data_IF_286535372090
#
_entry.id   IF_286535372090
#
_cell.length_a   1.000
_cell.length_b   1.000
_cell.length_c   1.000
_cell.angle_alpha   90.00
_cell.angle_beta   90.00
_cell.angle_gamma   90.00
#
_symmetry.space_group_name_H-M   'P 1'
#
loop_
_entity.id
_entity.type
_entity.pdbx_description
1 polymer ?
#
# COMPACT_ATOMS: atom_id res chain seq x y z
N UNK A 1 12.96 -27.01 1.45
CA UNK A 1 13.20 -25.75 3.30
C UNK A 1 14.60 -24.82 2.56
N UNK A 2 13.96 -23.66 1.23
CA UNK A 2 14.68 -22.71 1.17
C UNK A 2 13.90 -21.84 0.33
N UNK A 3 14.28 -20.63 0.55
CA UNK A 3 14.18 -19.04 0.24
C UNK A 3 13.08 -18.48 0.52
N UNK A 4 13.35 -18.00 1.58
CA UNK A 4 13.14 -16.65 1.84
C UNK A 4 14.54 -15.95 2.40
N UNK A 5 15.42 -16.54 3.25
CA UNK A 5 17.04 -16.06 3.20
C UNK A 5 17.27 -15.29 2.05
N UNK A 6 16.81 -16.52 0.42
CA UNK A 6 17.74 -16.46 -1.10
C UNK A 6 17.24 -15.13 -1.42
N UNK A 7 16.11 -14.96 -1.44
CA UNK A 7 15.35 -13.87 -1.77
C UNK A 7 15.95 -12.28 -1.50
N UNK A 8 16.47 -12.00 0.30
CA UNK A 8 16.93 -11.52 0.62
C UNK A 8 17.96 -11.35 0.72
N UNK A 9 19.38 -12.45 0.68
CA UNK A 9 20.43 -12.57 0.37
C UNK A 9 21.32 -11.99 -1.30
N UNK A 10 19.66 -12.04 -2.15
CA UNK A 10 20.17 -11.97 -3.31
C UNK A 10 19.60 -10.15 -3.73
N UNK A 11 19.11 -9.46 -3.10
CA UNK A 11 18.79 -8.22 -2.66
C UNK A 11 20.23 -7.41 -2.10
N UNK A 12 20.76 -8.27 -1.08
CA UNK A 12 21.78 -7.74 -0.49
C UNK A 12 23.05 -7.59 -0.97
N UNK A 13 22.93 -7.89 -2.49
CA UNK A 13 24.12 -7.66 -3.24
C UNK A 13 24.39 -7.23 -4.54
N UNK A 14 22.91 -6.71 -4.85
CA UNK A 14 22.49 -5.75 -5.93
C UNK A 14 22.48 -4.32 -5.90
N UNK A 15 22.38 -4.08 -4.43
CA UNK A 15 22.26 -2.41 -4.47
C UNK A 15 23.30 -1.84 -4.94
N UNK A 16 24.62 -2.18 -5.36
CA UNK A 16 25.71 -1.69 -5.85
C UNK A 16 25.71 -0.75 -7.98
N UNK A 17 26.31 0.03 -7.76
CA UNK A 17 26.78 0.84 -8.75
C UNK A 17 25.83 1.34 -10.27
N UNK A 18 24.64 1.12 -10.27
CA UNK A 18 24.14 1.98 -11.64
C UNK A 18 22.77 2.96 -11.17
N UNK A 19 22.41 3.43 -9.98
CA UNK A 19 21.57 4.60 -10.05
C UNK A 19 22.28 6.11 -9.55
N UNK A 20 23.31 6.81 -10.20
CA UNK A 20 23.36 7.94 -10.05
C UNK A 20 22.61 8.84 -10.84
N UNK A 21 21.58 8.64 -11.93
CA UNK A 21 20.82 9.56 -12.60
C UNK A 21 19.62 9.62 -12.60
N UNK A 22 18.73 8.59 -11.12
CA UNK A 22 17.11 8.52 -11.34
C UNK A 22 16.65 9.75 -10.36
N UNK A 23 17.42 10.87 -9.88
CA UNK A 23 16.90 11.57 -9.16
C UNK A 23 16.89 12.68 -10.59
N UNK A 24 15.47 13.22 -11.28
CA UNK A 24 15.49 14.07 -12.34
C UNK A 24 14.82 13.96 -13.66
N UNK A 25 13.81 13.02 -13.60
CA UNK A 25 12.64 13.35 -15.01
C UNK A 25 11.46 13.04 -14.90
N UNK A 26 11.33 14.72 -14.71
CA UNK A 26 9.64 14.82 -14.37
C UNK A 26 9.30 14.88 -15.67
N UNK A 27 7.94 14.12 -15.98
CA UNK A 27 6.48 14.23 -16.72
C UNK A 27 5.32 14.85 -16.74
N UNK A 28 5.12 16.81 -16.51
CA UNK A 28 3.97 16.83 -15.81
C UNK A 28 3.01 16.42 -17.21
N UNK A 29 2.23 15.55 -16.78
CA UNK A 29 0.79 15.88 -17.23
C UNK A 29 0.52 14.41 -16.22
N UNK A 30 -0.88 14.92 -15.77
CA UNK A 30 -2.63 13.95 -15.21
C UNK A 30 -2.71 14.57 -14.41
N UNK A 31 -3.88 15.71 -15.12
CA UNK A 31 -4.97 15.74 -14.03
C UNK A 31 -5.63 15.32 -12.49
N UNK A 32 -5.58 15.96 -11.46
CA UNK A 32 -6.16 15.81 -10.50
C UNK A 32 -7.81 15.31 -10.41
N UNK A 33 -7.51 13.77 -10.89
CA UNK A 33 -8.94 13.05 -10.58
C UNK A 33 -9.32 12.82 -9.12
N UNK A 34 -9.34 13.12 -8.22
CA UNK A 34 -10.09 13.06 -7.13
C UNK A 34 -12.18 13.38 -7.67
N UNK A 35 -12.08 12.57 -8.15
CA UNK A 35 -13.38 12.47 -8.67
C UNK A 35 -14.50 11.62 -8.18
N UNK A 36 -15.19 11.91 -6.82
CA UNK A 36 -16.56 11.42 -6.09
C UNK A 36 -17.26 10.63 -7.57
N UNK A 37 -16.93 9.23 -7.80
CA UNK A 37 -17.48 8.69 -8.73
C UNK A 37 -19.03 8.18 -7.78
N UNK A 38 -20.13 9.51 -8.22
CA UNK A 38 -21.29 9.24 -8.00
C UNK A 38 -21.83 8.16 -8.42
N UNK A 39 -22.50 6.95 -7.80
CA UNK A 39 -22.67 5.75 -8.24
C UNK A 39 -23.59 5.88 -9.69
N UNK A 40 -23.15 4.84 -10.80
CA UNK A 40 -23.78 4.74 -11.80
C UNK A 40 -24.39 3.66 -11.38
N UNK A 41 -25.52 2.86 -11.36
CA UNK A 41 -25.90 1.93 -11.15
C UNK A 41 -26.38 0.94 -12.54
N UNK A 42 -25.09 0.43 -12.89
CA UNK A 42 -25.58 -0.48 -14.30
C UNK A 42 -26.44 -1.17 -14.01
N UNK A 43 -28.07 -1.66 -14.54
CA UNK A 43 -29.01 -2.43 -14.64
C UNK A 43 -28.14 -3.80 -15.19
N UNK A 44 -27.89 -4.55 -15.09
CA UNK A 44 -27.87 -5.86 -15.80
C UNK A 44 -28.88 -6.88 -15.44
N UNK A 45 -29.87 -7.34 -16.27
CA UNK A 45 -30.34 -8.67 -15.20
C UNK A 45 -30.07 -10.02 -16.08
N UNK A 46 -29.81 -9.89 -15.55
CA UNK A 46 -29.84 -12.05 -15.17
C UNK A 46 -28.90 -12.67 -14.16
N UNK A 47 -29.32 -13.22 -13.26
CA UNK A 47 -28.84 -15.02 -12.83
C UNK A 47 -27.33 -15.26 -12.79
N UNK A 48 -26.87 -14.50 -11.41
CA UNK A 48 -25.84 -15.59 -11.01
C UNK A 48 -25.97 -14.96 -9.68
N UNK A 49 -26.18 -15.44 -8.83
CA UNK A 49 -26.43 -15.16 -7.10
C UNK A 49 -24.98 -15.31 -6.21
N UNK A 50 -23.86 -14.97 -6.21
CA UNK A 50 -22.79 -14.37 -5.95
C UNK A 50 -22.63 -12.91 -5.40
N UNK A 51 -23.14 -12.91 -4.33
CA UNK A 51 -23.27 -11.98 -3.10
C UNK A 51 -21.82 -10.26 -3.65
N UNK A 52 -22.67 -9.55 -3.97
CA UNK A 52 -21.93 -8.00 -4.25
C UNK A 52 -21.49 -7.97 -2.73
N UNK A 53 -19.97 -8.08 -3.02
CA UNK A 53 -19.02 -8.31 -1.57
C UNK A 53 -18.88 -6.88 -0.80
N UNK A 54 -19.04 -7.09 0.52
CA UNK A 54 -19.42 -6.12 1.31
C UNK A 54 -18.71 -5.32 1.96
N UNK A 55 -17.12 -5.30 1.25
CA UNK A 55 -16.24 -5.10 1.34
C UNK A 55 -16.08 -3.44 0.04
N UNK A 56 -15.27 -2.87 0.48
CA UNK A 56 -14.70 -1.65 -0.94
C UNK A 56 -13.50 -1.90 -1.03
N UNK A 57 -12.93 -2.21 -1.96
CA UNK A 57 -11.52 -2.14 -2.21
C UNK A 57 -10.70 -0.94 -2.74
N UNK A 58 -9.73 -0.17 -2.69
CA UNK A 58 -9.02 0.57 -3.39
C UNK A 58 -7.39 0.46 -3.70
N UNK A 59 -7.10 0.62 -4.43
CA UNK A 59 -5.24 1.00 -4.87
C UNK A 59 -4.62 2.19 -4.02
N UNK A 60 -3.55 1.88 -3.67
CA UNK A 60 -3.16 3.11 -3.23
C UNK A 60 -1.46 2.78 -3.25
N UNK A 61 -0.77 3.73 -3.01
CA UNK A 61 0.73 3.47 -2.99
C UNK A 61 1.60 4.05 -1.70
N UNK A 62 2.03 2.49 -1.29
CA UNK A 62 3.24 2.34 -0.08
C UNK A 62 4.25 2.98 -1.05
N UNK A 63 4.73 3.25 0.91
CA UNK A 63 6.22 3.46 0.53
C UNK A 63 7.00 3.18 1.67
N UNK A 64 7.78 1.98 0.91
CA UNK A 64 8.67 0.77 1.62
C UNK A 64 10.21 1.58 1.74
N UNK A 65 10.54 2.13 3.05
CA UNK A 65 12.36 2.17 3.37
C UNK A 65 12.68 1.74 4.50
N UNK A 66 14.28 1.50 4.75
CA UNK A 66 14.94 0.51 5.17
C UNK A 66 15.88 1.97 6.00
N UNK A 67 15.52 1.93 7.10
CA UNK A 67 16.07 3.12 7.89
C UNK A 67 16.61 3.29 9.34
N UNK A 68 17.02 3.33 9.84
CA UNK A 68 17.22 3.56 11.32
C UNK A 68 16.29 4.27 12.06
N UNK A 69 15.89 3.91 13.49
CA UNK A 69 14.81 4.45 13.92
C UNK A 69 14.77 6.01 14.09
N UNK A 70 16.07 6.50 14.07
CA UNK A 70 16.23 8.24 14.40
C UNK A 70 15.86 8.29 13.05
N UNK A 71 16.15 8.12 12.14
CA UNK A 71 15.96 8.03 10.66
C UNK A 71 14.59 8.20 10.35
N UNK A 72 13.64 7.11 10.77
CA UNK A 72 12.22 7.12 10.34
C UNK A 72 11.38 8.49 11.36
N UNK A 73 11.92 9.02 12.68
CA UNK A 73 11.64 9.65 13.47
C UNK A 73 11.95 11.08 12.28
N UNK A 74 12.55 10.79 11.80
CA UNK A 74 13.00 12.19 10.89
C UNK A 74 11.71 12.03 9.99
N UNK A 75 11.97 11.40 9.67
CA UNK A 75 10.78 11.07 8.30
C UNK A 75 9.26 11.56 8.76
N UNK A 76 8.81 11.10 9.89
CA UNK A 76 7.55 10.82 10.55
C UNK A 76 7.62 12.58 10.98
N UNK A 77 8.70 13.51 11.50
CA UNK A 77 9.13 15.18 11.82
C UNK A 77 8.57 15.30 10.49
N UNK A 78 9.41 15.03 9.52
CA UNK A 78 8.91 16.03 8.62
C UNK A 78 7.49 16.06 7.65
N UNK A 79 7.15 14.89 7.70
CA UNK A 79 5.87 14.39 6.80
C UNK A 79 4.81 15.43 7.60
N UNK A 80 4.88 15.12 9.36
CA UNK A 80 4.16 16.78 10.55
C UNK A 80 3.99 17.30 10.20
N UNK A 81 5.39 17.91 9.76
CA UNK A 81 5.64 19.84 9.58
C UNK A 81 5.13 19.98 8.34
N UNK A 82 4.49 19.39 7.01
CA UNK A 82 4.06 19.36 6.55
C UNK A 82 2.50 19.04 6.26
N UNK A 83 2.26 19.01 7.37
CA UNK A 83 0.63 18.30 7.43
C UNK A 83 0.00 17.33 6.86
N UNK A 84 1.06 16.14 6.16
CA UNK A 84 0.72 15.23 5.45
C UNK A 84 0.69 14.14 6.46
N UNK A 85 -0.76 13.45 6.35
CA UNK A 85 -1.38 12.64 6.93
C UNK A 85 -0.98 10.78 6.44
N UNK A 86 -1.00 10.21 7.56
CA UNK A 86 -0.19 8.74 7.61
C UNK A 86 -2.11 8.13 7.72
N UNK A 87 -2.57 7.13 6.78
CA UNK A 87 -3.16 6.49 6.98
C UNK A 87 -3.11 5.07 7.45
N UNK A 88 -2.52 4.57 6.76
CA UNK A 88 -1.74 3.10 7.15
C UNK A 88 -0.37 3.30 7.08
N UNK A 89 0.41 2.40 8.26
CA UNK A 89 1.74 2.11 8.30
C UNK A 89 2.27 0.89 9.00
N UNK A 90 3.10 0.37 8.86
CA UNK A 90 4.02 -1.06 9.64
C UNK A 90 5.16 -0.71 9.89
N UNK A 91 5.96 -0.46 10.88
CA UNK A 91 7.71 -0.65 11.65
C UNK A 91 7.85 -2.27 11.85
N UNK A 92 8.76 -2.67 11.02
CA UNK A 92 9.44 -4.07 11.76
C UNK A 92 10.63 -3.93 11.65
N UNK A 93 11.14 -4.20 12.80
CA UNK A 93 12.30 -4.47 13.13
C UNK A 93 12.77 -5.47 12.95
N UNK A 94 14.17 -5.25 11.68
CA UNK A 94 14.92 -6.24 11.31
C UNK A 94 16.41 -6.96 11.54
N UNK A 95 17.02 -5.83 12.38
CA UNK A 95 18.44 -6.19 12.60
C UNK A 95 18.47 -5.29 13.75
N UNK A 96 19.69 -4.84 14.69
CA UNK A 96 20.37 -3.87 15.34
C UNK A 96 20.10 -2.64 14.88
N UNK A 97 19.86 -1.34 15.24
CA UNK A 97 19.20 -0.20 14.25
C UNK A 97 18.76 -0.05 13.22
N UNK A 98 17.90 -1.16 12.76
CA UNK A 98 17.05 -0.75 11.69
C UNK A 98 15.91 -1.56 11.62
N UNK A 99 15.13 -0.93 10.22
CA UNK A 99 13.59 -1.12 10.80
C UNK A 99 13.29 -0.83 9.10
N UNK A 100 12.58 -1.78 8.61
CA UNK A 100 11.48 -1.96 7.69
C UNK A 100 10.46 -0.72 8.04
N UNK A 101 10.34 0.49 7.64
CA UNK A 101 9.01 1.21 7.56
C UNK A 101 8.22 1.08 6.46
N UNK A 102 7.12 0.92 6.36
CA UNK A 102 5.76 0.90 5.40
C UNK A 102 4.98 1.85 5.65
N UNK A 103 4.59 2.76 4.55
CA UNK A 103 3.35 3.77 5.06
C UNK A 103 2.98 4.04 3.67
N UNK A 104 1.29 4.50 3.92
CA UNK A 104 0.64 5.10 2.93
C UNK A 104 0.31 6.49 3.53
N UNK A 105 0.27 7.64 2.74
CA UNK A 105 0.02 8.54 2.73
C UNK A 105 -1.49 9.26 2.48
N UNK A 106 -1.64 10.29 2.75
CA UNK A 106 -3.35 10.03 2.74
C UNK A 106 -4.66 10.45 4.01
N UNK A 107 -5.48 10.33 3.13
CA UNK A 107 -6.89 10.27 4.38
C UNK A 107 -6.75 8.93 3.98
N UNK A 108 -8.33 8.47 4.58
CA UNK A 108 -9.03 7.60 4.80
C UNK A 108 -10.11 6.92 3.89
N UNK A 109 -10.29 7.98 2.83
CA UNK A 109 -10.81 7.35 1.53
C UNK A 109 -10.26 8.33 -0.10
N UNK A 110 -9.24 8.51 0.24
CA UNK A 110 -8.61 9.42 -0.61
C UNK A 110 -6.88 9.58 0.07
N UNK A 111 -5.82 9.73 -1.29
CA UNK A 111 -4.66 9.54 -1.66
C UNK A 111 -4.24 10.51 -2.20
N UNK A 112 -4.39 12.00 -1.91
CA UNK A 112 -3.51 12.79 -3.15
C UNK A 112 -2.59 12.70 -4.00
N UNK A 113 -2.29 12.88 -5.12
CA UNK A 113 -1.11 12.89 -5.97
C UNK A 113 -0.03 14.15 -4.82
N UNK A 114 -0.54 15.17 -4.60
CA UNK A 114 0.32 15.91 -3.25
C UNK A 114 0.87 15.31 -2.11
N UNK A 115 0.21 14.52 -1.48
CA UNK A 115 0.41 13.93 -0.66
C UNK A 115 1.47 13.15 -1.20
N UNK A 116 1.40 12.12 -2.25
CA UNK A 116 2.48 11.34 -2.79
C UNK A 116 3.50 12.14 -3.26
N UNK A 117 3.70 13.33 -3.63
CA UNK A 117 4.35 14.11 -4.09
C UNK A 117 5.56 14.89 -2.93
N UNK A 118 4.75 14.94 -2.24
CA UNK A 118 5.32 15.55 -0.70
C UNK A 118 6.26 14.61 0.27
N UNK A 119 5.67 13.42 -0.08
CA UNK A 119 6.57 11.95 0.92
C UNK A 119 7.43 11.83 -0.14
N UNK A 120 7.67 11.97 -1.36
CA UNK A 120 8.37 11.67 -2.19
C UNK A 120 9.84 12.44 -2.06
N UNK A 121 9.29 13.68 -1.89
CA UNK A 121 10.11 15.09 -1.70
C UNK A 121 10.90 14.78 -0.34
N UNK A 122 10.40 14.65 0.39
CA UNK A 122 10.69 14.43 1.84
C UNK A 122 12.00 13.41 2.15
N UNK A 123 11.47 12.24 1.41
CA UNK A 123 12.27 11.34 1.18
C UNK A 123 13.65 11.41 -0.10
N UNK A 124 13.53 12.22 -0.88
CA UNK A 124 14.39 12.71 -1.88
C UNK A 124 15.53 13.47 -0.38
N UNK A 125 15.03 14.52 -0.16
CA UNK A 125 15.62 16.07 0.70
C UNK A 125 16.30 15.55 1.98
N UNK A 126 15.53 13.87 2.74
CA UNK A 126 16.61 13.34 3.67
C UNK A 126 17.61 12.38 2.76
N UNK A 127 17.91 12.43 1.73
CA UNK A 127 18.57 10.66 1.16
C UNK A 127 18.59 9.42 1.53
N UNK A 128 17.15 9.64 1.61
CA UNK A 128 16.49 8.04 2.29
C UNK A 128 15.95 7.30 0.57
N UNK A 129 16.76 6.43 0.51
CA UNK A 129 15.92 4.94 -0.54
C UNK A 129 15.08 4.50 -0.15
N UNK A 130 14.04 4.71 -1.17
CA UNK A 130 12.51 3.99 -1.00
C UNK A 130 12.05 3.23 -1.93
N UNK A 131 11.13 2.11 -1.96
CA UNK A 131 10.27 1.71 -2.89
C UNK A 131 9.32 2.29 -2.73
N UNK A 132 8.68 2.47 -3.81
CA UNK A 132 7.04 2.06 -4.19
C UNK A 132 6.55 1.04 -5.00
N UNK A 133 4.99 0.67 -3.98
CA UNK A 133 4.21 -0.75 -4.20
C UNK A 133 2.86 0.02 -4.00
N UNK A 134 2.06 -0.77 -5.51
CA UNK A 134 0.93 -0.50 -4.91
C UNK A 134 0.17 -1.60 -4.00
N UNK A 135 -0.74 -1.39 -3.08
CA UNK A 135 -1.28 -1.91 -1.76
C UNK A 135 -2.89 -1.92 -1.36
N UNK A 136 -3.45 -2.26 -1.56
CA UNK A 136 -4.82 -3.08 -1.67
C UNK A 136 -5.27 -2.32 -0.27
N UNK A 137 -5.67 -1.42 -0.31
CA UNK A 137 -6.72 -1.03 0.70
C UNK A 137 -8.21 -1.51 1.22
N UNK A 138 -8.61 -2.35 1.84
CA UNK A 138 -9.72 -3.27 1.67
C UNK A 138 -10.66 -2.04 3.12
N UNK A 139 -12.07 -1.73 2.69
CA UNK A 139 -12.72 -1.50 3.88
C UNK A 139 -14.25 -1.56 3.92
N UNK A 140 -14.60 -1.95 5.31
CA UNK A 140 -15.97 -2.29 5.30
C UNK A 140 -17.32 -1.17 5.19
N UNK A 141 -18.25 -1.77 3.95
CA UNK A 141 -19.28 -0.21 3.51
C UNK A 141 -20.04 -0.49 4.70
N UNK A 142 -20.30 -1.70 5.16
CA UNK A 142 -21.75 -0.94 6.43
C UNK A 142 -20.80 -0.80 7.78
N UNK A 143 -19.70 -0.34 8.01
CA UNK A 143 -18.29 -0.49 9.37
C UNK A 143 -18.21 -1.74 10.27
N UNK A 144 -18.88 -2.99 9.38
CA UNK A 144 -18.52 -3.94 10.07
C UNK A 144 -17.12 -4.48 10.38
N UNK A 145 -17.24 -5.02 11.26
CA UNK A 145 -15.64 -5.51 11.63
C UNK A 145 -14.93 -6.05 10.55
N UNK A 146 -14.29 -5.64 9.71
CA UNK A 146 -13.34 -6.30 8.62
C UNK A 146 -12.32 -8.03 9.39
N UNK A 147 -13.22 -9.15 8.78
CA UNK A 147 -12.14 -10.26 8.98
C UNK A 147 -10.78 -10.47 8.54
N UNK A 148 -9.61 -10.35 9.22
CA UNK A 148 -8.37 -10.60 8.82
C UNK A 148 -8.93 -12.00 7.80
N UNK A 149 -8.74 -12.88 8.90
CA UNK A 149 -8.57 -14.38 8.27
C UNK A 149 -9.36 -14.81 6.85
N UNK A 150 -10.76 -13.95 6.87
CA UNK A 150 -11.54 -14.56 5.78
C UNK A 150 -10.83 -13.72 4.93
N UNK A 151 -10.43 -12.45 4.14
CA UNK A 151 -9.72 -11.64 3.80
C UNK A 151 -8.41 -12.23 3.17
N UNK A 152 -7.40 -12.66 4.02
CA UNK A 152 -6.51 -13.45 3.75
C UNK A 152 -6.18 -14.85 3.43
N UNK A 153 -7.36 -15.59 3.88
CA UNK A 153 -7.62 -16.74 3.25
C UNK A 153 -8.30 -16.62 1.81
N UNK A 154 -8.80 -16.03 1.38
CA UNK A 154 -9.49 -15.45 -0.28
C UNK A 154 -8.12 -14.94 -0.97
N UNK A 155 -7.41 -13.76 -0.46
CA UNK A 155 -6.15 -13.70 -1.26
C UNK A 155 -5.22 -14.48 -1.57
N UNK A 156 -4.69 -15.40 -0.52
CA UNK A 156 -4.17 -16.58 -0.53
C UNK A 156 -4.40 -17.37 -1.42
N UNK A 157 -5.41 -17.55 -1.99
CA UNK A 157 -6.16 -18.41 -3.08
C UNK A 157 -5.24 -18.22 -4.51
N UNK A 158 -5.66 -17.11 -4.78
CA UNK A 158 -4.90 -16.38 -6.12
C UNK A 158 -3.69 -15.71 -6.55
N UNK A 159 -3.21 -14.81 -5.17
CA UNK A 159 -2.16 -13.63 -5.00
C UNK A 159 -1.25 -14.49 -3.77
N UNK A 160 -0.15 -14.12 -3.63
CA UNK A 160 0.91 -14.09 -2.65
C UNK A 160 0.52 -13.02 -1.93
N UNK A 161 0.30 -12.88 -0.73
CA UNK A 161 0.53 -11.45 0.18
C UNK A 161 1.72 -11.58 1.36
N UNK A 162 2.64 -10.63 0.39
CA UNK A 162 3.56 -10.10 1.18
C UNK A 162 3.68 -9.26 2.68
N UNK A 163 2.69 -8.39 2.56
CA UNK A 163 2.60 -8.16 3.97
C UNK A 163 1.11 -7.14 4.22
N UNK A 164 0.79 -7.49 5.26
CA UNK A 164 -0.43 -6.47 5.84
C UNK A 164 -0.47 -5.61 6.75
N UNK A 165 -1.23 -4.96 7.12
CA UNK A 165 -1.47 -3.92 8.29
C UNK A 165 -2.80 -2.99 8.35
N UNK A 166 -3.14 -2.61 9.59
CA UNK A 166 -4.21 -1.64 9.91
C UNK A 166 -4.47 -0.64 8.87
N UNK A 167 -5.49 0.31 9.07
CA UNK A 167 -5.39 1.55 8.77
C UNK A 167 -5.16 2.22 10.15
N UNK A 168 -5.23 3.28 10.28
CA UNK A 168 -5.46 4.20 11.44
C UNK A 168 -6.74 4.23 11.35
N UNK A 169 -7.74 4.84 10.42
CA UNK A 169 -8.87 4.86 9.88
C UNK A 169 -9.63 4.10 9.93
N UNK A 170 -9.93 3.20 9.19
CA UNK A 170 -10.77 1.96 9.21
C UNK A 170 -10.26 1.03 7.47
N UNK A 171 -9.75 0.27 7.96
CA UNK A 171 -9.35 -0.60 7.06
C UNK A 171 -8.12 -1.81 7.33
N UNK A 172 -7.92 -2.99 6.11
CA UNK A 172 -6.74 -3.32 6.15
C UNK A 172 -6.08 -3.41 4.93
N UNK A 173 -5.00 -3.11 4.46
CA UNK A 173 -3.74 -2.96 3.68
C UNK A 173 -3.43 -3.92 3.59
N UNK A 174 -3.18 -4.93 2.29
CA UNK A 174 -2.71 -5.96 1.96
C UNK A 174 -1.49 -5.21 0.79
N UNK A 175 -0.22 -5.52 0.72
CA UNK A 175 0.43 -5.75 -0.14
C UNK A 175 0.42 -7.55 -0.92
N UNK A 176 0.12 -7.47 -2.27
CA UNK A 176 -0.23 -8.77 -3.07
C UNK A 176 0.17 -8.94 -4.36
N UNK A 177 0.39 -9.84 -4.76
CA UNK A 177 1.09 -10.00 -6.12
C UNK A 177 0.62 -10.87 -6.97
N UNK A 178 0.34 -11.23 -7.95
CA UNK A 178 -0.51 -10.14 -8.55
C UNK A 178 -1.49 -8.86 -8.12
N UNK A 179 -1.47 -7.65 -8.35
CA UNK A 179 -2.19 -7.05 -7.62
C UNK A 179 -3.83 -7.11 -8.20
N UNK A 180 -3.90 -7.60 -9.35
CA UNK A 180 -4.70 -7.98 -10.59
C UNK A 180 -5.60 -9.51 -10.04
N UNK A 181 -4.99 -9.90 -9.46
CA UNK A 181 -5.47 -11.59 -9.19
C UNK A 181 -6.51 -11.59 -7.53
N UNK A 182 -5.39 -10.51 -6.33
CA UNK A 182 -5.67 -9.92 -5.25
C UNK A 182 -7.05 -9.50 -5.40
N UNK A 183 -7.54 -8.20 -6.59
CA UNK A 183 -8.72 -7.80 -6.68
C UNK A 183 -9.29 -8.48 -7.53
N UNK A 184 -9.38 -9.77 -8.02
CA UNK A 184 -10.59 -10.56 -8.33
C UNK A 184 -10.61 -11.41 -7.05
N UNK A 185 -9.83 -11.72 -6.28
CA UNK A 185 -10.11 -12.94 -5.18
C UNK A 185 -10.95 -12.13 -3.70
N UNK A 186 -10.98 -10.80 -4.00
CA UNK A 186 -11.53 -9.95 -2.92
C UNK A 186 -12.99 -9.38 -3.75
N UNK A 187 -12.92 -9.80 -5.19
CA UNK A 187 -14.26 -9.33 -5.43
C UNK A 187 -14.97 -10.40 -5.44
N UNK A 188 -14.82 -11.59 -6.03
CA UNK A 188 -15.40 -13.09 -6.40
C UNK A 188 -15.90 -13.77 -5.12
N UNK A 189 -16.52 -12.92 -4.03
CA UNK A 189 -17.10 -13.35 -2.98
C UNK A 189 -16.03 -14.32 -1.91
N UNK A 190 -16.12 -13.91 -0.64
CA UNK A 190 -15.31 -14.43 0.20
C UNK A 190 -16.45 -15.70 0.50
N UNK A 191 -16.29 -16.87 -0.64
CA UNK A 191 -17.06 -18.29 -0.59
C UNK A 191 -16.19 -18.96 0.76
N UNK A 192 -16.78 -18.81 1.76
CA UNK A 192 -16.55 -20.79 2.53
C UNK A 192 -16.97 -21.44 2.22
#
# INVERSE_FOLDING_TARGET
MTNFDNMMNNMCCNFDDRIEDMCCNFDDTMDDMCCRHSDMDDDCPNHDNCNRSNFRTTIRTEFIIKASPQTICNVLQELCGQEVRIDGYSIQSICDGCSVFRFVVGDSDCQSITDIQLARSILCDLSIQYLEDAIIKVTSRDRSSLELAKLYCALQRKSHVNASYPARTCGLYFQADPIEDALNALKGGICQ
#
